data_IF_817425736472
#
_entry.id   IF_817425736472
#
_cell.length_a   1.000
_cell.length_b   1.000
_cell.length_c   1.000
_cell.angle_alpha   90.00
_cell.angle_beta   90.00
_cell.angle_gamma   90.00
#
_symmetry.space_group_name_H-M   'P 1'
#
loop_
_entity.id
_entity.type
_entity.pdbx_description
1 polymer ?
#
# COMPACT_ATOMS: atom_id res chain seq x y z
N UNK A 1 -11.73 45.19 27.64
CA UNK A 1 -11.77 43.80 28.08
C UNK A 1 -11.28 42.97 27.21
N UNK A 2 -12.28 42.32 26.90
CA UNK A 2 -12.24 41.23 25.75
C UNK A 2 -10.62 41.59 24.36
N UNK A 3 -10.70 42.53 23.84
CA UNK A 3 -9.84 43.30 23.04
C UNK A 3 -8.27 42.31 24.01
N UNK A 4 -8.56 43.02 24.90
CA UNK A 4 -7.09 43.02 25.47
C UNK A 4 -6.77 41.53 25.94
N UNK A 5 -7.59 40.72 26.64
CA UNK A 5 -7.32 39.48 26.75
C UNK A 5 -6.96 38.73 25.19
N UNK A 6 -7.67 39.54 24.03
CA UNK A 6 -7.65 38.63 22.94
C UNK A 6 -6.27 38.35 22.27
N UNK A 7 -5.58 40.30 22.62
CA UNK A 7 -4.18 40.65 22.48
C UNK A 7 -3.40 39.46 23.41
N UNK A 8 -3.33 39.32 24.29
CA UNK A 8 -3.04 37.94 25.36
C UNK A 8 -3.01 37.17 24.97
N UNK A 9 -4.44 36.54 24.04
CA UNK A 9 -3.47 34.77 23.84
C UNK A 9 -2.98 34.91 21.99
N UNK A 10 -3.29 35.39 21.73
CA UNK A 10 -2.97 35.72 20.09
C UNK A 10 -1.20 36.64 20.13
N UNK A 11 -0.90 36.98 21.01
CA UNK A 11 0.42 37.43 21.02
C UNK A 11 0.92 38.24 19.28
N UNK A 12 1.87 37.67 18.80
CA UNK A 12 2.18 37.69 18.03
C UNK A 12 1.45 37.83 15.93
N UNK A 13 0.40 36.48 16.60
CA UNK A 13 -0.81 36.27 15.71
C UNK A 13 -1.58 37.24 15.30
N UNK A 14 -2.02 38.65 15.86
CA UNK A 14 -2.95 39.62 16.01
C UNK A 14 -2.26 40.86 15.67
N UNK A 15 -2.76 41.36 14.41
CA UNK A 15 -2.59 42.63 14.01
C UNK A 15 -4.48 43.28 14.28
N UNK A 16 -3.88 44.60 14.90
CA UNK A 16 -4.84 45.48 15.00
C UNK A 16 -4.70 46.61 13.90
N UNK A 17 -6.02 46.65 12.69
CA UNK A 17 -6.13 47.92 12.05
C UNK A 17 -6.36 48.62 12.33
N UNK A 18 -7.47 49.03 12.83
CA UNK A 18 -8.28 50.19 13.52
C UNK A 18 -8.40 50.08 15.02
N UNK A 19 -8.57 51.30 15.26
CA UNK A 19 -8.86 51.02 17.03
C UNK A 19 -10.63 51.22 17.36
N UNK A 20 -11.25 52.31 16.26
CA UNK A 20 -12.80 52.35 16.61
C UNK A 20 -13.06 52.73 14.95
N UNK A 21 -14.39 52.10 14.66
CA UNK A 21 -14.37 50.92 15.18
C UNK A 21 -13.51 49.87 15.14
N UNK A 22 -13.41 48.59 16.19
CA UNK A 22 -12.52 47.78 16.42
C UNK A 22 -12.15 46.95 15.15
N UNK A 23 -10.99 46.69 14.56
CA UNK A 23 -10.93 45.89 13.05
C UNK A 23 -9.58 45.62 13.54
N UNK A 24 -9.44 44.25 13.22
CA UNK A 24 -8.41 43.72 13.47
C UNK A 24 -8.54 42.37 12.55
N UNK A 25 -7.34 41.65 12.50
CA UNK A 25 -6.97 40.13 12.02
C UNK A 25 -6.35 39.29 12.33
N UNK A 26 -6.41 37.83 12.62
CA UNK A 26 -6.45 37.10 13.36
C UNK A 26 -5.35 36.04 12.42
N UNK A 27 -4.77 35.49 12.37
CA UNK A 27 -3.79 34.63 12.16
C UNK A 27 -4.08 33.38 12.62
N UNK A 28 -4.62 32.14 12.01
CA UNK A 28 -4.91 30.87 12.76
C UNK A 28 -3.95 30.07 11.99
N UNK A 29 -3.33 29.06 12.57
CA UNK A 29 -2.24 27.98 12.29
C UNK A 29 -2.74 26.89 12.96
N UNK A 30 -2.73 25.62 11.72
CA UNK A 30 -3.40 24.41 12.15
C UNK A 30 -2.55 23.54 13.03
N UNK A 31 -1.11 24.11 13.14
CA UNK A 31 -0.33 23.63 13.92
C UNK A 31 0.86 24.59 14.80
N UNK A 32 1.31 24.19 15.68
CA UNK A 32 2.05 25.20 16.23
C UNK A 32 3.56 24.75 15.52
N UNK A 33 3.99 23.69 15.11
CA UNK A 33 5.09 22.73 14.28
C UNK A 33 5.16 23.37 12.90
N UNK A 34 6.27 24.64 11.98
CA UNK A 34 5.65 24.87 10.90
C UNK A 34 6.45 24.33 9.97
N UNK A 35 6.76 22.41 10.33
CA UNK A 35 6.94 21.75 9.44
C UNK A 35 6.15 20.82 9.24
N UNK A 36 4.65 20.96 9.80
CA UNK A 36 3.50 19.61 10.17
C UNK A 36 2.33 21.48 9.91
N UNK A 37 2.76 22.53 9.39
CA UNK A 37 1.70 23.21 9.26
C UNK A 37 1.76 23.50 7.52
N UNK A 38 0.48 22.74 7.01
CA UNK A 38 0.11 23.06 5.64
C UNK A 38 -0.82 24.02 5.63
N UNK A 39 -1.89 24.58 6.33
CA UNK A 39 -3.14 25.49 6.37
C UNK A 39 -3.03 26.45 7.27
N UNK A 40 -2.42 27.40 6.39
CA UNK A 40 -2.92 29.19 7.15
C UNK A 40 -4.58 29.97 6.82
N UNK A 41 -4.89 29.81 7.88
CA UNK A 41 -6.49 30.76 7.88
C UNK A 41 -6.04 32.35 8.21
N UNK A 42 -6.59 33.30 8.02
CA UNK A 42 -6.48 34.64 8.12
C UNK A 42 -8.01 35.31 8.41
N UNK A 43 -8.64 35.67 9.73
CA UNK A 43 -9.87 36.02 9.97
C UNK A 43 -9.35 37.36 10.58
N UNK A 44 -10.78 38.07 9.65
CA UNK A 44 -10.74 39.63 9.92
C UNK A 44 -11.98 39.99 10.38
N UNK A 45 -12.50 40.52 11.66
CA UNK A 45 -13.11 40.39 12.64
C UNK A 45 -13.11 42.11 12.57
N UNK A 46 -14.88 42.81 12.46
CA UNK A 46 -15.33 44.16 12.62
C UNK A 46 -15.86 44.13 13.47
N UNK A 47 -15.62 44.73 14.50
CA UNK A 47 -16.83 44.80 16.00
C UNK A 47 -17.57 46.02 15.63
N UNK A 48 -19.18 46.12 15.36
CA UNK A 48 -20.08 47.01 15.63
C UNK A 48 -19.57 47.33 17.22
N UNK A 49 -21.14 48.48 17.31
CA UNK A 49 -20.92 49.37 18.53
C UNK A 49 -21.61 48.67 19.31
N UNK A 50 -22.33 47.85 19.50
CA UNK A 50 -23.38 47.01 20.45
C UNK A 50 -23.04 45.50 19.87
N UNK A 51 -21.52 45.29 20.02
CA UNK A 51 -21.06 44.08 20.75
C UNK A 51 -21.21 43.73 22.26
N UNK A 52 -21.29 43.19 22.61
CA UNK A 52 -21.61 41.65 21.73
C UNK A 52 -23.07 41.17 21.85
N UNK A 53 -24.19 42.03 22.07
CA UNK A 53 -25.35 41.43 21.28
C UNK A 53 -25.75 41.20 20.52
N UNK A 54 -24.82 41.85 18.94
CA UNK A 54 -24.34 41.21 17.82
C UNK A 54 -23.23 40.29 17.49
N UNK A 55 -23.69 40.40 16.42
CA UNK A 55 -22.49 39.57 15.56
C UNK A 55 -21.54 40.23 15.03
N UNK A 56 -20.33 40.25 15.35
CA UNK A 56 -19.73 40.79 14.57
C UNK A 56 -19.29 40.66 12.49
N UNK A 57 -18.76 41.72 11.95
CA UNK A 57 -18.14 41.15 10.88
C UNK A 57 -17.27 39.99 10.68
N UNK A 58 -17.27 38.68 10.27
CA UNK A 58 -15.98 37.83 10.16
C UNK A 58 -16.16 37.74 8.64
N UNK A 59 -14.62 37.90 8.35
CA UNK A 59 -14.08 37.26 7.11
C UNK A 59 -13.09 36.21 6.89
N UNK A 60 -13.09 35.34 6.36
CA UNK A 60 -12.51 34.10 6.17
C UNK A 60 -11.22 34.59 5.20
N UNK A 61 -10.24 34.73 5.08
CA UNK A 61 -9.05 34.51 3.80
C UNK A 61 -8.45 33.81 4.32
N UNK A 62 -8.53 32.64 2.76
CA UNK A 62 -7.47 31.59 2.60
C UNK A 62 -6.13 31.77 2.19
N UNK A 63 -5.03 31.62 3.11
CA UNK A 63 -3.66 31.74 3.43
C UNK A 63 -3.10 30.29 1.76
N UNK A 64 -3.21 29.27 2.11
CA UNK A 64 -3.51 28.20 1.26
C UNK A 64 -4.62 27.49 0.40
N UNK A 65 -4.02 28.55 -0.82
CA UNK A 65 -5.49 28.09 -1.61
C UNK A 65 -4.77 26.64 -2.89
N UNK A 66 -3.88 25.80 -2.24
CA UNK A 66 -3.43 24.91 -3.05
C UNK A 66 -4.04 23.80 -2.98
N UNK A 67 -4.78 24.08 -1.21
CA UNK A 67 -5.31 22.98 0.11
C UNK A 67 -6.82 23.18 -0.14
N UNK A 68 -6.87 24.15 0.26
CA UNK A 68 -8.54 24.51 0.61
C UNK A 68 -9.42 25.31 -0.36
N UNK A 69 -9.99 24.58 -1.00
CA UNK A 69 -11.25 24.61 -2.04
C UNK A 69 -12.20 25.30 -1.69
N UNK A 70 -13.24 26.54 -2.15
CA UNK A 70 -14.02 26.85 -1.73
C UNK A 70 -14.92 26.84 -1.38
N UNK A 71 -15.65 25.35 -1.53
CA UNK A 71 -16.17 24.74 -0.53
C UNK A 71 -16.10 24.60 0.99
N UNK A 72 -14.77 24.74 1.17
CA UNK A 72 -14.59 24.22 2.06
C UNK A 72 -14.35 25.58 3.22
N UNK A 73 -13.93 26.44 2.28
CA UNK A 73 -14.15 27.87 3.06
C UNK A 73 -15.72 28.77 3.27
N UNK A 74 -17.02 27.83 2.11
CA UNK A 74 -17.86 28.18 2.60
C UNK A 74 -18.49 27.40 4.06
N UNK A 75 -18.16 26.17 3.99
CA UNK A 75 -18.33 25.44 5.32
C UNK A 75 -18.22 25.81 6.49
N UNK A 76 -16.58 26.44 6.50
CA UNK A 76 -15.87 27.57 7.32
C UNK A 76 -16.90 29.22 8.23
N UNK A 77 -17.17 29.79 6.84
CA UNK A 77 -18.01 30.77 6.79
C UNK A 77 -18.91 29.86 7.67
N UNK A 78 -20.23 29.22 7.37
CA UNK A 78 -21.19 28.62 8.01
C UNK A 78 -20.93 28.40 10.20
N UNK A 79 -20.14 27.61 9.86
CA UNK A 79 -19.75 27.02 11.05
C UNK A 79 -19.23 28.24 11.83
N UNK A 80 -18.27 29.47 11.51
CA UNK A 80 -18.12 30.74 12.47
C UNK A 80 -19.52 31.15 12.76
N UNK A 81 -20.12 31.83 11.26
CA UNK A 81 -21.92 32.18 11.64
C UNK A 81 -22.09 31.73 13.02
N UNK A 82 -23.02 29.94 12.96
CA UNK A 82 -23.33 29.54 13.62
C UNK A 82 -22.94 29.98 15.33
N UNK A 83 -21.44 29.34 15.17
CA UNK A 83 -20.82 29.76 16.71
C UNK A 83 -21.01 30.82 17.16
N UNK A 84 -20.96 31.66 16.31
CA UNK A 84 -21.22 33.20 16.62
C UNK A 84 -22.89 33.47 17.33
N UNK A 85 -23.34 33.24 16.40
CA UNK A 85 -25.31 33.06 16.93
C UNK A 85 -25.22 32.06 17.75
N UNK A 86 -24.25 31.29 18.47
CA UNK A 86 -24.68 30.88 19.38
C UNK A 86 -24.21 31.01 20.52
N UNK A 87 -23.19 32.03 20.56
CA UNK A 87 -22.55 32.86 21.41
C UNK A 87 -22.78 34.43 22.12
N UNK A 88 -24.19 34.72 20.81
CA UNK A 88 -24.44 36.32 21.32
C UNK A 88 -25.18 36.31 22.76
N UNK A 89 -24.36 37.42 23.18
CA UNK A 89 -24.57 38.08 24.51
C UNK A 89 -23.23 37.60 25.56
N UNK A 90 -22.63 37.19 24.58
CA UNK A 90 -20.60 36.86 25.22
C UNK A 90 -19.85 37.21 24.47
N UNK A 91 -18.65 37.11 25.18
CA UNK A 91 -17.55 37.22 24.41
C UNK A 91 -17.00 36.34 23.41
N UNK A 92 -17.09 36.14 22.42
CA UNK A 92 -17.61 35.49 20.89
C UNK A 92 -16.44 34.91 20.19
N UNK A 93 -15.10 36.28 19.94
CA UNK A 93 -13.81 36.16 19.29
C UNK A 93 -12.85 34.84 19.40
N UNK A 94 -12.79 34.53 20.88
CA UNK A 94 -12.02 33.35 20.53
C UNK A 94 -12.74 32.03 20.74
N UNK A 95 -13.84 31.87 21.34
CA UNK A 95 -14.80 30.88 20.82
C UNK A 95 -14.92 30.40 19.36
N UNK A 96 -15.32 31.15 18.24
CA UNK A 96 -14.91 30.88 16.92
C UNK A 96 -13.87 30.86 16.35
N UNK A 97 -12.65 31.43 17.35
CA UNK A 97 -11.39 31.26 16.27
C UNK A 97 -10.73 29.92 16.90
N UNK A 98 -11.08 29.42 18.03
CA UNK A 98 -11.04 27.67 18.54
C UNK A 98 -11.57 26.71 17.34
N UNK A 99 -13.24 27.41 17.50
CA UNK A 99 -14.04 26.07 16.52
C UNK A 99 -13.34 26.31 15.44
N UNK A 100 -12.99 27.01 15.03
CA UNK A 100 -12.33 27.26 13.25
C UNK A 100 -11.06 26.20 13.53
N UNK A 101 -10.10 26.61 14.67
CA UNK A 101 -9.05 26.07 14.73
C UNK A 101 -8.51 24.50 14.83
N UNK A 102 -10.23 24.11 15.87
CA UNK A 102 -10.04 22.68 15.60
C UNK A 102 -10.41 21.85 14.57
N UNK A 103 -11.03 22.60 13.49
CA UNK A 103 -11.70 22.25 12.40
C UNK A 103 -10.43 22.60 11.08
N UNK A 104 -9.12 23.09 10.78
CA UNK A 104 -8.30 23.48 10.26
C UNK A 104 -7.73 22.41 11.32
N UNK A 105 -7.26 22.32 12.44
CA UNK A 105 -6.50 21.22 12.74
C UNK A 105 -6.63 19.78 12.00
N UNK A 106 -7.88 19.02 12.09
CA UNK A 106 -8.47 17.45 11.91
C UNK A 106 -8.26 17.85 9.96
N UNK A 107 -8.56 18.65 9.85
CA UNK A 107 -8.11 18.56 8.07
C UNK A 107 -6.98 18.32 7.55
N UNK A 108 -5.60 19.28 8.50
CA UNK A 108 -4.20 19.34 8.22
C UNK A 108 -3.94 17.13 8.68
N UNK A 109 -4.64 17.15 9.76
CA UNK A 109 -4.15 15.37 10.20
C UNK A 109 -4.57 14.63 9.24
N UNK A 110 -5.68 14.80 8.15
CA UNK A 110 -6.01 14.04 7.35
C UNK A 110 -5.07 14.10 6.04
N UNK A 111 -4.35 15.31 5.89
CA UNK A 111 -4.06 15.81 4.74
C UNK A 111 -1.93 15.43 5.36
N UNK A 112 -1.41 15.04 6.45
CA UNK A 112 -0.65 14.30 6.85
C UNK A 112 -0.35 13.48 6.63
N UNK A 113 -1.86 12.25 7.01
CA UNK A 113 -2.02 11.16 6.95
C UNK A 113 -1.66 10.48 5.40
N UNK A 114 -2.32 11.61 4.76
CA UNK A 114 -2.42 11.20 3.18
C UNK A 114 -0.54 11.63 2.35
N UNK A 115 -0.33 12.19 2.99
CA UNK A 115 1.34 12.91 2.60
C UNK A 115 2.08 11.65 2.98
N UNK A 116 2.03 10.92 4.34
CA UNK A 116 2.87 9.92 4.74
C UNK A 116 2.47 8.99 4.43
N UNK A 117 1.27 8.11 3.82
CA UNK A 117 1.01 6.99 2.94
C UNK A 117 1.76 7.29 1.72
N UNK A 118 1.76 8.40 0.85
CA UNK A 118 2.08 8.68 -0.45
C UNK A 118 3.90 8.37 0.08
N UNK A 119 4.96 8.94 0.42
CA UNK A 119 5.82 9.03 0.84
C UNK A 119 6.19 7.33 1.20
N UNK A 120 5.20 6.36 2.00
CA UNK A 120 5.55 5.38 1.90
C UNK A 120 6.01 4.39 0.96
N UNK A 121 4.53 4.91 0.02
CA UNK A 121 4.50 4.36 -1.45
C UNK A 121 5.47 4.41 -2.30
N UNK A 122 5.42 5.75 -2.53
CA UNK A 122 6.86 5.96 -2.70
C UNK A 122 8.24 5.31 -2.80
N UNK A 123 8.51 5.36 -1.30
CA UNK A 123 9.37 4.62 -0.94
C UNK A 123 9.96 3.26 -1.24
N UNK A 124 8.59 2.59 -1.32
CA UNK A 124 8.68 0.81 -1.40
C UNK A 124 8.59 0.73 -3.09
N UNK A 125 7.63 1.85 -3.92
CA UNK A 125 8.28 1.90 -5.11
C UNK A 125 9.43 1.63 -5.65
N UNK A 126 10.00 2.89 -5.04
CA UNK A 126 11.76 2.74 -4.98
C UNK A 126 12.68 2.15 -4.63
N UNK A 127 11.85 1.35 -3.64
CA UNK A 127 13.10 0.35 -2.93
C UNK A 127 12.40 -1.11 -4.39
N UNK A 128 11.68 -1.32 -4.77
CA UNK A 128 10.59 -1.92 -5.43
C UNK A 128 11.57 -1.82 -7.13
N UNK A 129 11.85 -0.62 -7.73
CA UNK A 129 12.71 -0.66 -8.66
C UNK A 129 14.06 -0.66 -8.88
N UNK A 130 14.52 -0.21 -6.90
CA UNK A 130 16.11 -0.71 -7.04
C UNK A 130 16.24 -2.48 -6.74
N UNK A 131 15.08 -3.28 -6.70
CA UNK A 131 15.57 -4.63 -6.84
C UNK A 131 15.43 -4.59 -8.09
N UNK A 132 13.97 -4.47 -8.95
CA UNK A 132 14.44 -4.27 -10.44
C UNK A 132 14.97 -3.73 -11.48
N UNK A 133 15.72 -2.98 -10.98
CA UNK A 133 17.30 -2.39 -11.80
C UNK A 133 18.37 -3.66 -12.06
N UNK A 134 18.11 -4.66 -11.02
CA UNK A 134 19.33 -5.76 -11.61
C UNK A 134 19.01 -6.46 -13.03
N UNK A 135 17.89 -6.34 -13.54
CA UNK A 135 18.05 -6.31 -14.99
C UNK A 135 18.81 -5.81 -16.35
N UNK A 136 19.26 -4.51 -15.82
CA UNK A 136 19.79 -3.53 -16.42
C UNK A 136 21.31 -3.87 -16.12
N UNK A 137 21.52 -4.93 -15.58
CA UNK A 137 23.17 -5.04 -15.30
C UNK A 137 23.60 -4.78 -16.86
N UNK A 138 24.60 -4.31 -17.50
CA UNK A 138 25.19 -4.54 -18.37
C UNK A 138 25.09 -5.74 -19.10
N UNK A 139 24.28 -6.08 -20.27
CA UNK A 139 24.93 -7.29 -20.72
C UNK A 139 25.91 -7.38 -21.12
N UNK A 140 26.77 -8.13 -20.77
CA UNK A 140 28.64 -8.49 -20.78
C UNK A 140 27.67 -9.60 -22.43
N UNK A 141 27.50 -9.81 -23.51
CA UNK A 141 27.42 -10.58 -23.84
C UNK A 141 28.95 -11.35 -23.96
N UNK A 142 28.95 -12.10 -24.02
CA UNK A 142 30.09 -13.09 -23.80
C UNK A 142 30.40 -13.83 -25.00
N UNK A 143 31.07 -13.42 -25.86
CA UNK A 143 31.02 -14.20 -27.18
C UNK A 143 31.09 -15.88 -27.49
N UNK A 144 30.54 -16.98 -27.87
CA UNK A 144 30.47 -17.84 -28.03
C UNK A 144 31.26 -18.97 -28.54
N UNK A 145 32.44 -19.15 -28.19
CA UNK A 145 33.56 -19.81 -29.03
C UNK A 145 33.27 -21.08 -28.73
N UNK A 146 34.13 -22.07 -29.18
CA UNK A 146 33.92 -23.66 -28.82
C UNK A 146 34.24 -23.92 -27.52
N UNK A 147 35.30 -23.18 -26.99
CA UNK A 147 35.80 -23.06 -25.70
C UNK A 147 35.20 -22.40 -24.64
N UNK A 148 34.30 -21.67 -24.86
CA UNK A 148 33.11 -20.88 -24.15
C UNK A 148 31.78 -21.93 -24.01
N UNK A 149 31.65 -22.43 -25.04
CA UNK A 149 30.40 -22.59 -25.20
C UNK A 149 31.05 -24.40 -24.44
N UNK A 150 32.10 -25.50 -24.73
CA UNK A 150 32.29 -26.51 -24.19
C UNK A 150 32.38 -26.17 -22.00
N UNK A 151 32.47 -25.26 -21.54
CA UNK A 151 32.80 -24.51 -20.13
C UNK A 151 31.63 -24.64 -20.02
N UNK A 152 30.62 -23.64 -20.57
CA UNK A 152 28.96 -23.33 -20.16
C UNK A 152 28.29 -24.81 -19.87
N UNK A 153 28.42 -25.68 -21.12
CA UNK A 153 27.48 -26.94 -21.10
C UNK A 153 27.91 -28.02 -20.51
N UNK A 154 29.50 -27.78 -19.62
CA UNK A 154 30.00 -28.66 -18.47
C UNK A 154 28.85 -27.98 -16.94
N UNK A 155 28.95 -26.71 -17.30
CA UNK A 155 28.75 -26.00 -15.90
C UNK A 155 26.66 -26.13 -16.32
N UNK A 156 26.15 -26.29 -17.41
CA UNK A 156 25.07 -26.63 -17.64
C UNK A 156 24.62 -27.88 -17.36
N UNK A 157 25.34 -28.99 -17.78
CA UNK A 157 25.18 -30.16 -17.05
C UNK A 157 24.98 -30.68 -16.09
N UNK A 158 26.25 -29.96 -15.17
CA UNK A 158 26.34 -30.05 -13.55
C UNK A 158 25.55 -29.41 -12.48
N UNK A 159 24.63 -28.23 -13.76
CA UNK A 159 23.58 -27.50 -12.73
C UNK A 159 22.56 -28.48 -13.02
N UNK A 160 21.75 -28.43 -14.02
CA UNK A 160 20.78 -29.89 -14.59
C UNK A 160 21.00 -31.15 -13.29
N UNK A 161 22.06 -31.91 -13.18
CA UNK A 161 22.56 -32.68 -12.47
C UNK A 161 22.14 -32.65 -10.90
N UNK A 162 22.48 -31.33 -10.27
CA UNK A 162 22.59 -30.93 -8.95
C UNK A 162 20.49 -30.69 -9.02
N UNK A 163 20.11 -30.23 -9.85
CA UNK A 163 18.86 -29.89 -9.91
C UNK A 163 17.98 -31.16 -10.05
N UNK A 164 18.41 -32.42 -10.24
CA UNK A 164 17.84 -33.30 -10.55
C UNK A 164 18.58 -34.44 -9.11
N UNK A 165 19.08 -34.49 -8.89
CA UNK A 165 19.19 -34.57 -7.56
C UNK A 165 18.43 -34.04 -6.22
N UNK A 166 18.78 -32.60 -6.32
CA UNK A 166 17.74 -31.48 -5.73
C UNK A 166 16.15 -31.98 -5.52
N UNK A 167 15.98 -32.54 -6.70
CA UNK A 167 14.44 -32.62 -7.20
C UNK A 167 14.21 -34.05 -7.21
N UNK A 168 15.20 -35.10 -6.48
CA UNK A 168 14.96 -36.30 -6.07
C UNK A 168 14.33 -36.25 -4.88
N UNK A 169 12.89 -36.43 -5.04
CA UNK A 169 12.15 -36.91 -3.76
C UNK A 169 12.47 -38.68 -3.35
N UNK A 170 12.07 -38.55 -2.10
CA UNK A 170 12.21 -39.99 -1.66
C UNK A 170 10.79 -40.80 -2.04
N UNK A 171 10.15 -40.81 -3.07
CA UNK A 171 9.58 -41.64 -4.29
C UNK A 171 10.20 -41.90 -4.90
N UNK A 172 11.44 -41.94 -5.48
CA UNK A 172 12.06 -42.25 -6.86
C UNK A 172 13.33 -43.25 -6.33
N UNK A 173 13.61 -43.07 -5.03
CA UNK A 173 14.35 -43.80 -4.07
C UNK A 173 13.77 -45.67 -3.81
N UNK A 174 12.27 -45.54 -4.00
CA UNK A 174 11.96 -46.77 -3.95
C UNK A 174 11.63 -47.60 -5.58
N UNK A 175 12.50 -48.38 -5.78
CA UNK A 175 12.54 -49.64 -7.26
C UNK A 175 11.28 -49.40 -7.49
N UNK A 176 10.84 -48.66 -8.97
CA UNK A 176 9.71 -48.98 -9.23
C UNK A 176 9.74 -50.44 -9.62
N UNK A 177 8.17 -50.57 -9.67
CA UNK A 177 7.64 -52.24 -9.85
C UNK A 177 8.49 -52.71 -10.81
N UNK A 178 8.68 -52.23 -12.01
CA UNK A 178 9.33 -53.18 -13.33
C UNK A 178 11.10 -53.04 -12.82
N UNK A 179 11.49 -52.40 -11.91
CA UNK A 179 12.75 -52.98 -11.54
C UNK A 179 12.84 -53.70 -10.73
N UNK A 180 11.66 -53.55 -9.84
CA UNK A 180 11.68 -54.73 -8.68
C UNK A 180 11.71 -56.03 -9.69
N UNK A 181 11.01 -56.16 -11.13
CA UNK A 181 10.55 -57.34 -11.82
C UNK A 181 11.66 -57.66 -12.05
N UNK A 182 12.68 -56.74 -12.45
CA UNK A 182 13.67 -57.35 -13.58
C UNK A 182 14.86 -58.06 -12.86
N UNK A 183 14.66 -57.52 -11.03
CA UNK A 183 16.14 -57.57 -10.12
C UNK A 183 15.21 -58.78 -10.00
N UNK A 184 14.14 -59.15 -9.30
CA UNK A 184 13.32 -60.98 -9.01
C UNK A 184 13.53 -61.31 -10.29
N UNK A 185 14.40 -61.37 -11.15
CA UNK A 185 14.47 -62.49 -12.42
C UNK A 185 15.54 -63.88 -11.88
N UNK A 186 15.05 -64.22 -10.97
CA UNK A 186 14.90 -65.44 -10.62
C UNK A 186 14.33 -66.34 -11.52
N UNK A 187 15.87 -67.04 -12.63
CA UNK A 187 15.46 -67.65 -13.28
C UNK A 187 14.20 -69.11 -13.34
N UNK A 188 13.80 -68.99 -14.33
CA UNK A 188 12.29 -69.26 -14.14
C UNK A 188 12.74 -70.90 -14.20
N UNK A 189 14.34 -71.07 -14.17
CA UNK A 189 14.28 -72.76 -13.85
C UNK A 189 14.60 -73.29 -12.44
N UNK A 190 14.66 -72.32 -11.23
CA UNK A 190 14.36 -72.61 -10.00
C UNK A 190 13.16 -72.50 -9.23
N UNK A 191 12.34 -72.89 -9.92
CA UNK A 191 10.96 -72.88 -9.02
C UNK A 191 10.86 -74.50 -9.24
N UNK A 192 11.37 -75.33 -8.78
CA UNK A 192 10.98 -76.86 -7.93
C UNK A 192 9.80 -76.43 -7.67
N UNK A 193 8.48 -76.75 -7.84
CA UNK A 193 7.65 -77.28 -7.73
C UNK A 193 7.75 -78.58 -6.80
N UNK A 194 7.83 -78.57 -5.48
CA UNK A 194 7.41 -79.74 -4.24
C UNK A 194 6.35 -79.30 -4.27
N UNK A 195 5.31 -79.80 -4.41
CA UNK A 195 3.79 -80.18 -4.31
C UNK A 195 3.93 -81.41 -2.36
N UNK A 196 4.00 -80.51 -1.27
CA UNK A 196 3.57 -81.17 0.07
C UNK A 196 2.89 -79.63 0.55
N UNK A 197 1.66 -79.89 0.55
CA UNK A 197 1.03 -79.26 1.88
C UNK A 197 0.95 -78.20 2.90
N UNK A 198 -0.08 -77.23 2.49
CA UNK A 198 -1.06 -76.78 4.17
C UNK A 198 -0.69 -75.88 4.64
N UNK A 199 -2.19 -74.95 5.04
CA UNK A 199 -1.57 -74.10 6.54
C UNK A 199 -1.47 -72.77 5.93
N UNK A 200 -1.46 -71.70 5.25
CA UNK A 200 -0.99 -70.55 5.72
C UNK A 200 -1.96 -69.76 4.80
N UNK A 201 -3.85 -69.88 4.51
CA UNK A 201 -4.24 -69.40 4.40
C UNK A 201 -5.20 -68.58 5.84
N UNK A 202 -4.80 -67.93 6.35
CA UNK A 202 -5.38 -67.35 7.33
C UNK A 202 -4.51 -66.17 8.65
N UNK A 203 -5.09 -64.75 8.27
CA UNK A 203 -5.41 -63.66 8.88
C UNK A 203 -4.93 -62.56 8.30
N UNK A 204 -6.16 -61.91 8.58
CA UNK A 204 -6.62 -60.48 8.45
C UNK A 204 -5.86 -59.30 7.76
N UNK A 205 -6.46 -58.82 7.02
CA UNK A 205 -5.56 -57.23 6.43
C UNK A 205 -6.60 -56.84 5.63
N UNK A 206 -7.48 -55.96 6.58
CA UNK A 206 -8.74 -54.57 6.24
C UNK A 206 -7.91 -54.03 5.19
N UNK A 207 -9.27 -54.50 3.68
CA UNK A 207 -8.94 -53.38 3.03
C UNK A 207 -10.07 -51.88 3.44
N UNK A 208 -9.50 -51.34 3.59
CA UNK A 208 -10.27 -50.22 3.95
C UNK A 208 -10.49 -49.50 2.44
N UNK A 209 -11.90 -49.13 2.44
CA UNK A 209 -12.19 -48.74 1.11
C UNK A 209 -12.12 -47.15 1.83
N UNK A 210 -11.39 -46.43 1.64
CA UNK A 210 -11.65 -44.86 1.58
C UNK A 210 -11.24 -44.19 0.33
N UNK A 211 -12.65 -43.90 -0.19
CA UNK A 211 -12.87 -42.70 -1.02
C UNK A 211 -11.80 -42.26 -2.25
N UNK A 212 -12.49 -41.99 -2.74
CA UNK A 212 -12.33 -41.03 -4.76
C UNK A 212 -11.66 -39.88 -4.61
N UNK A 213 -10.50 -40.27 -4.93
CA UNK A 213 -9.26 -38.95 -5.26
C UNK A 213 -9.39 -39.11 -6.72
N UNK A 214 -10.64 -38.11 -7.53
CA UNK A 214 -10.83 -37.71 -8.77
C UNK A 214 -9.44 -37.19 -9.38
N UNK A 215 -8.58 -37.48 -10.34
CA UNK A 215 -7.74 -36.81 -10.31
C UNK A 215 -7.61 -36.08 -11.38
N UNK A 216 -7.99 -34.65 -10.95
CA UNK A 216 -8.05 -33.43 -11.56
C UNK A 216 -6.52 -33.50 -12.34
N UNK A 217 -6.93 -33.50 -13.86
CA UNK A 217 -5.78 -33.28 -14.59
C UNK A 217 -5.06 -31.84 -14.53
N UNK A 218 -4.37 -31.70 -14.17
CA UNK A 218 -3.54 -30.26 -14.08
C UNK A 218 -4.01 -29.44 -15.41
N UNK A 219 -5.24 -28.60 -15.58
CA UNK A 219 -5.49 -27.53 -16.70
C UNK A 219 -4.39 -26.50 -16.54
N UNK A 220 -3.14 -26.46 -17.15
CA UNK A 220 -2.47 -25.62 -17.56
C UNK A 220 -3.05 -24.42 -17.68
N UNK A 221 -3.15 -23.43 -17.26
CA UNK A 221 -3.76 -22.04 -16.22
C UNK A 221 -2.66 -21.43 -17.22
N UNK A 222 -3.40 -21.27 -18.56
CA UNK A 222 -2.96 -20.54 -20.20
C UNK A 222 -3.56 -18.77 -19.48
N UNK A 223 -2.60 -18.10 -18.97
CA UNK A 223 -3.59 -16.34 -18.64
C UNK A 223 -3.42 -15.82 -20.07
N UNK A 224 -4.40 -15.61 -20.72
CA UNK A 224 -4.94 -15.00 -22.02
C UNK A 224 -4.68 -13.47 -22.03
N UNK A 225 -4.66 -12.95 -20.94
CA UNK A 225 -4.74 -11.37 -20.55
C UNK A 225 -3.63 -11.22 -21.19
N UNK A 226 -2.31 -12.24 -21.11
CA UNK A 226 -0.67 -11.65 -21.45
C UNK A 226 -1.13 -11.45 -23.03
N UNK A 227 -1.80 -11.70 -23.92
CA UNK A 227 -1.94 -11.95 -25.81
C UNK A 227 -3.35 -11.29 -25.82
N UNK A 228 -3.96 -10.36 -25.31
CA UNK A 228 -5.02 -10.19 -25.78
C UNK A 228 -5.10 -8.51 -26.34
N UNK A 229 -4.64 -8.76 -27.19
CA UNK A 229 -3.97 -7.31 -28.44
C UNK A 229 -5.13 -6.87 -28.94
N UNK A 230 -4.78 -5.43 -28.39
CA UNK A 230 -5.51 -4.10 -28.53
C UNK A 230 -5.10 -2.83 -29.33
N UNK A 231 -3.95 -3.19 -29.27
CA UNK A 231 -3.30 -2.20 -30.23
C UNK A 231 -2.29 -2.61 -31.83
N UNK A 232 -2.95 -2.39 -32.45
CA UNK A 232 -2.43 -2.29 -34.15
C UNK A 232 -2.18 -0.44 -33.79
N UNK A 233 -0.71 -0.29 -33.37
CA UNK A 233 -0.03 0.62 -34.04
C UNK A 233 0.46 0.34 -35.36
N UNK A 234 -0.21 0.83 -36.49
CA UNK A 234 0.65 1.03 -38.40
C UNK A 234 1.68 1.66 -38.10
N UNK A 235 2.50 0.27 -37.74
CA UNK A 235 4.22 0.91 -38.12
C UNK A 235 4.53 0.88 -39.92
N UNK A 236 4.58 2.29 -40.29
CA UNK A 236 4.45 2.61 -41.64
C UNK A 236 6.11 2.60 -41.95
N UNK A 237 6.27 1.42 -42.94
CA UNK A 237 7.71 1.20 -43.35
C UNK A 237 7.55 1.83 -44.53
N UNK A 238 8.82 3.20 -44.73
CA UNK A 238 9.20 3.99 -45.75
C UNK A 238 10.18 2.47 -46.51
#
# INVERSE_FOLDING_TARGET
MEIESIKCIFLDDLVMLEERPFRFEVLLNANNELSRNHLQLKLTFELPDDYPNVVPSIRIKNLSPDIINNNIVLEFDKLVTKKAEESVGTMMIYEVCEALREKIGEMNDIILRKVDELNQKDSLDTALKSVAVKADAPLTFTPVNSETFAKWCDAYKERMRKLKEEMLTEKDLKQTGRQIFDSKKLTIDDLKIEDEDDELFREEGGFDEDEDDEMEEGQAFYDKALYEEGLEEDVDFE
#
